data_IF_665084560706
#
_entry.id   IF_665084560706
#
_cell.length_a   1.000
_cell.length_b   1.000
_cell.length_c   1.000
_cell.angle_alpha   90.00
_cell.angle_beta   90.00
_cell.angle_gamma   90.00
#
_symmetry.space_group_name_H-M   'P 1'
#
loop_
_entity.id
_entity.type
_entity.pdbx_description
1 polymer ?
#
# COMPACT_ATOMS: atom_id res chain seq x y z
N UNK A 1 -2.10 5.89 11.70
CA UNK A 1 -2.97 5.85 10.71
C UNK A 1 -4.19 5.04 10.57
N UNK A 2 -3.89 3.21 10.86
CA UNK A 2 -4.85 2.50 10.85
C UNK A 2 -6.37 3.15 11.41
N UNK A 3 -6.66 3.91 12.96
CA UNK A 3 -7.43 4.41 13.36
C UNK A 3 -8.00 5.43 12.69
N UNK A 4 -7.21 6.36 11.76
CA UNK A 4 -8.03 7.30 11.23
C UNK A 4 -8.21 7.43 10.10
N UNK A 5 -7.75 6.38 9.07
CA UNK A 5 -8.68 6.56 7.92
C UNK A 5 -10.01 5.33 8.00
N UNK A 6 -10.36 4.56 9.08
CA UNK A 6 -11.59 3.97 9.40
C UNK A 6 -12.10 5.32 9.97
N UNK A 7 -11.80 6.02 10.70
CA UNK A 7 -12.16 7.10 11.33
C UNK A 7 -12.98 7.85 10.90
N UNK A 8 -11.94 8.30 9.39
CA UNK A 8 -12.27 9.29 8.40
C UNK A 8 -13.95 8.71 7.29
N UNK A 9 -13.23 7.29 7.14
CA UNK A 9 -14.06 6.55 6.65
C UNK A 9 -15.70 6.45 7.33
N UNK A 10 -15.90 5.89 8.50
CA UNK A 10 -17.08 6.21 9.33
C UNK A 10 -17.50 7.66 9.17
N UNK A 11 -16.64 8.51 9.50
CA UNK A 11 -17.13 10.02 9.28
C UNK A 11 -17.93 10.36 8.32
N UNK A 12 -17.30 10.38 7.17
CA UNK A 12 -17.65 10.55 6.17
C UNK A 12 -18.92 9.85 5.53
N UNK A 13 -19.43 8.49 6.20
CA UNK A 13 -20.57 7.45 6.55
C UNK A 13 -21.99 7.96 7.29
N UNK A 14 -20.81 8.59 8.46
CA UNK A 14 -21.83 9.42 9.54
C UNK A 14 -22.52 10.40 8.78
N UNK A 15 -21.50 11.23 8.54
CA UNK A 15 -22.12 12.58 7.57
C UNK A 15 -23.47 12.36 6.83
N UNK A 16 -23.07 11.78 6.02
CA UNK A 16 -23.50 11.46 4.75
C UNK A 16 -25.01 10.83 4.95
N UNK A 17 -25.16 9.77 6.09
CA UNK A 17 -26.74 9.21 7.08
C UNK A 17 -27.09 10.81 7.97
N UNK A 18 -26.47 11.31 8.39
CA UNK A 18 -26.70 12.46 8.61
C UNK A 18 -27.82 13.34 7.88
N UNK A 19 -26.74 13.56 6.87
CA UNK A 19 -27.61 14.46 6.11
C UNK A 19 -28.94 14.21 5.19
N UNK A 20 -29.25 12.47 4.76
CA UNK A 20 -30.28 12.07 4.39
C UNK A 20 -30.77 12.08 5.67
N UNK A 21 -30.50 11.86 6.65
CA UNK A 21 -31.81 11.66 7.38
C UNK A 21 -32.23 13.42 7.66
N UNK A 22 -31.90 14.49 7.73
CA UNK A 22 -32.66 15.77 7.78
C UNK A 22 -33.10 15.95 6.40
N UNK A 23 -32.80 15.46 5.47
CA UNK A 23 -33.20 15.98 4.37
C UNK A 23 -34.56 15.12 3.80
N UNK A 24 -34.79 13.82 4.91
CA UNK A 24 -36.25 12.92 4.93
C UNK A 24 -37.35 13.27 5.79
N UNK A 25 -36.42 13.94 6.91
CA UNK A 25 -37.30 14.51 7.85
C UNK A 25 -38.16 16.12 7.57
N UNK A 26 -37.76 16.57 6.66
CA UNK A 26 -38.29 17.99 6.13
C UNK A 26 -39.61 17.74 4.91
N UNK A 27 -39.85 15.81 4.52
CA UNK A 27 -40.39 15.46 3.84
C UNK A 27 -41.57 14.96 4.32
N UNK A 28 -41.56 14.86 5.90
CA UNK A 28 -42.82 14.26 6.54
C UNK A 28 -43.92 15.36 7.16
N UNK A 29 -44.73 15.35 6.26
CA UNK A 29 -46.12 16.15 6.17
C UNK A 29 -47.24 15.50 5.62
N UNK A 30 -47.20 14.22 5.62
CA UNK A 30 -48.39 13.51 4.95
C UNK A 30 -49.33 12.72 6.06
N UNK A 31 -50.08 12.17 5.38
CA UNK A 31 -51.36 11.45 6.01
C UNK A 31 -51.29 10.23 6.77
N UNK A 32 -52.32 9.35 6.79
CA UNK A 32 -52.40 7.55 7.28
C UNK A 32 -52.03 6.95 6.09
N UNK A 33 -51.35 7.06 4.91
CA UNK A 33 -50.75 6.00 4.21
C UNK A 33 -49.41 5.88 4.30
N UNK A 34 -48.48 6.96 4.81
CA UNK A 34 -47.22 7.08 4.38
C UNK A 34 -46.38 6.11 5.32
N UNK A 35 -47.32 5.51 6.57
CA UNK A 35 -46.49 4.27 7.00
C UNK A 35 -45.75 2.84 5.85
N UNK A 36 -46.55 2.57 4.55
CA UNK A 36 -46.13 2.28 3.85
C UNK A 36 -44.45 2.76 2.89
N UNK A 37 -45.28 3.98 2.63
CA UNK A 37 -43.76 5.07 2.14
C UNK A 37 -42.40 4.93 2.98
N UNK A 38 -42.35 5.53 4.77
CA UNK A 38 -41.75 5.82 5.42
C UNK A 38 -40.96 3.87 5.80
N UNK A 39 -41.94 2.88 5.46
CA UNK A 39 -41.21 1.50 5.76
C UNK A 39 -39.73 1.60 4.74
N UNK A 40 -40.34 1.61 3.81
CA UNK A 40 -40.01 1.44 1.97
C UNK A 40 -38.49 2.49 2.25
N UNK A 41 -38.51 3.51 2.80
CA UNK A 41 -37.38 4.29 2.82
C UNK A 41 -36.76 4.30 3.74
N UNK A 42 -36.92 3.47 5.05
CA UNK A 42 -35.98 3.04 6.02
C UNK A 42 -35.59 2.03 5.23
N UNK A 43 -35.83 1.08 4.91
CA UNK A 43 -35.59 -0.25 3.98
C UNK A 43 -34.51 0.00 3.33
N UNK A 44 -34.52 1.23 2.48
CA UNK A 44 -33.61 1.57 1.25
C UNK A 44 -32.44 2.40 2.16
N UNK A 45 -32.89 2.95 2.87
CA UNK A 45 -31.33 3.58 3.76
C UNK A 45 -30.96 2.67 4.71
N UNK A 46 -31.04 1.81 5.08
CA UNK A 46 -30.21 0.32 5.95
C UNK A 46 -29.53 -0.03 4.84
N UNK A 47 -30.01 -0.51 3.76
CA UNK A 47 -29.69 -1.39 2.39
C UNK A 47 -28.54 -0.44 1.98
N UNK A 48 -28.29 1.00 2.01
CA UNK A 48 -27.52 1.76 1.51
C UNK A 48 -26.64 1.91 2.42
N UNK A 49 -26.72 1.81 3.72
CA UNK A 49 -25.76 1.80 4.98
C UNK A 49 -24.55 0.63 4.93
N UNK A 50 -25.69 -0.36 4.70
CA UNK A 50 -24.75 -1.69 4.42
C UNK A 50 -23.80 -1.72 3.52
N UNK A 51 -24.23 -1.81 2.04
CA UNK A 51 -23.58 -1.29 0.99
C UNK A 51 -22.21 -0.32 0.99
N UNK A 52 -22.00 0.60 1.66
CA UNK A 52 -21.26 1.16 2.15
C UNK A 52 -20.48 1.17 2.95
N UNK A 53 -20.45 0.34 4.20
CA UNK A 53 -20.17 -0.49 5.06
C UNK A 53 -19.20 -1.61 4.24
N UNK A 54 -19.99 -2.37 3.58
CA UNK A 54 -19.49 -3.06 2.31
C UNK A 54 -18.06 -2.90 1.91
N UNK A 55 -18.39 -1.62 1.04
CA UNK A 55 -17.55 -1.00 0.60
C UNK A 55 -16.30 -0.41 0.70
N UNK A 56 -16.49 0.23 2.10
CA UNK A 56 -15.15 0.50 3.25
C UNK A 56 -14.33 -1.06 3.44
N UNK A 57 -15.01 -1.81 3.70
CA UNK A 57 -14.21 -3.20 4.02
C UNK A 57 -13.53 -3.97 2.97
N UNK A 58 -14.01 -3.88 1.41
CA UNK A 58 -13.55 -3.97 0.68
C UNK A 58 -12.60 -3.09 0.19
N UNK A 59 -12.54 -2.13 0.29
CA UNK A 59 -11.15 -0.82 0.00
C UNK A 59 -9.94 -1.27 1.03
N UNK A 60 -10.23 -1.41 2.54
CA UNK A 60 -9.26 -1.70 3.29
C UNK A 60 -8.81 -2.82 3.01
N UNK A 61 -9.77 -4.08 2.48
CA UNK A 61 -9.09 -5.39 2.27
C UNK A 61 -7.82 -5.31 1.34
N UNK A 62 -8.43 -4.72 0.10
CA UNK A 62 -7.40 -4.22 -1.30
C UNK A 62 -5.92 -3.64 -0.74
N UNK A 63 -6.11 -2.75 -0.13
CA UNK A 63 -4.61 -2.01 0.89
C UNK A 63 -3.93 -2.64 1.16
N UNK A 64 -4.66 -3.79 1.91
CA UNK A 64 -3.94 -4.57 2.79
C UNK A 64 -3.23 -6.09 2.26
N UNK A 65 -3.91 -6.39 0.81
CA UNK A 65 -3.84 -7.26 0.19
C UNK A 65 -2.75 -6.62 -0.74
N UNK A 66 -2.36 -5.35 -0.79
CA UNK A 66 -1.80 -5.23 -2.06
C UNK A 66 -0.35 -5.02 -1.69
N UNK A 67 -0.43 -3.96 0.21
CA UNK A 67 1.12 -4.18 0.33
C UNK A 67 1.26 -5.01 0.84
N UNK A 68 0.76 -6.86 1.30
CA UNK A 68 1.20 -7.84 1.20
C UNK A 68 1.87 -8.02 0.14
N UNK A 69 1.46 -8.18 -1.00
CA UNK A 69 2.02 -8.53 -2.55
C UNK A 69 3.41 -7.46 -3.17
N UNK A 70 3.58 -6.81 -1.90
CA UNK A 70 4.54 -5.42 -1.98
C UNK A 70 4.24 -4.54 -3.70
N UNK A 71 2.90 -4.27 -3.88
CA UNK A 71 2.37 -3.53 -4.75
C UNK A 71 1.95 -2.03 -4.28
N UNK A 72 2.15 -1.16 -4.46
CA UNK A 72 1.54 0.14 -3.99
C UNK A 72 0.35 0.30 -3.55
N UNK A 73 0.26 0.21 -2.26
CA UNK A 73 -1.47 -0.12 -1.70
C UNK A 73 -2.23 1.15 -1.76
N UNK A 74 -1.61 2.33 -1.86
CA UNK A 74 -2.08 3.40 -1.71
C UNK A 74 -2.68 3.84 -3.34
N UNK A 75 -1.82 3.56 -4.37
CA UNK A 75 -2.21 3.54 -6.04
C UNK A 75 -3.37 2.80 -6.37
N UNK A 76 -3.32 1.09 -5.88
CA UNK A 76 -4.45 0.71 -5.86
C UNK A 76 -5.73 0.93 -5.72
N UNK A 77 -5.89 1.28 -3.50
CA UNK A 77 -7.19 1.90 -3.35
C UNK A 77 -7.46 3.13 -3.90
N UNK A 78 -6.71 4.52 -4.58
CA UNK A 78 -7.30 4.96 -5.10
C UNK A 78 -7.61 4.60 -6.54
N UNK A 79 -7.25 3.64 -7.01
CA UNK A 79 -7.58 3.41 -8.65
C UNK A 79 -9.33 2.27 -8.26
N UNK A 80 -9.19 1.59 -6.96
CA UNK A 80 -11.11 1.12 -6.95
C UNK A 80 -11.98 2.32 -6.02
N UNK A 81 -11.30 3.30 -5.48
CA UNK A 81 -11.85 4.37 -5.57
C UNK A 81 -12.71 5.15 -6.46
N UNK A 82 -11.86 5.29 -7.84
CA UNK A 82 -12.48 6.15 -8.73
C UNK A 82 -12.93 5.13 -9.41
N UNK A 83 -12.25 4.10 -10.21
CA UNK A 83 -13.13 3.05 -11.03
C UNK A 83 -14.30 2.00 -10.43
N UNK A 84 -14.48 2.47 -8.71
CA UNK A 84 -15.52 1.50 -8.36
C UNK A 84 -15.47 0.02 -8.34
N UNK A 85 -16.21 -0.72 -8.97
CA UNK A 85 -16.30 -2.09 -9.33
C UNK A 85 -15.19 -2.42 -10.32
N UNK A 86 -15.36 -1.42 -11.32
CA UNK A 86 -14.47 -1.81 -12.71
C UNK A 86 -12.84 -2.09 -12.45
N UNK A 87 -12.45 -0.85 -11.21
CA UNK A 87 -11.26 -0.98 -9.86
C UNK A 87 -10.76 -1.93 -9.67
N UNK A 88 -12.09 -2.59 -8.65
CA UNK A 88 -12.01 -4.19 -8.13
C UNK A 88 -11.74 -4.76 -9.27
N UNK A 89 -12.51 -5.25 -10.20
CA UNK A 89 -12.23 -6.33 -11.12
C UNK A 89 -10.89 -6.36 -11.81
N UNK A 90 -10.31 -5.07 -12.42
CA UNK A 90 -9.06 -4.77 -12.80
C UNK A 90 -8.12 -5.53 -11.85
N UNK A 91 -8.14 -4.87 -10.39
CA UNK A 91 -7.09 -5.00 -9.13
C UNK A 91 -7.69 -6.70 -9.44
N UNK A 92 -8.19 -7.39 -8.80
CA UNK A 92 -8.44 -8.84 -8.67
C UNK A 92 -8.36 -9.79 -10.36
N UNK A 93 -7.89 -9.42 -11.52
CA UNK A 93 -6.63 -9.76 -12.41
C UNK A 93 -5.64 -9.51 -12.55
N UNK A 94 -4.81 -8.25 -12.23
CA UNK A 94 -3.60 -7.95 -11.83
C UNK A 94 -2.88 -8.83 -10.79
N UNK A 95 -3.88 -9.01 -9.67
CA UNK A 95 -3.43 -9.68 -8.13
C UNK A 95 -3.04 -11.47 -8.52
N UNK A 96 -3.58 -12.07 -10.04
CA UNK A 96 -3.11 -13.07 -10.36
C UNK A 96 -1.67 -13.18 -10.57
N UNK A 97 -1.32 -12.14 -11.23
CA UNK A 97 0.33 -11.49 -11.86
C UNK A 97 1.58 -11.65 -10.88
N UNK A 98 1.43 -10.92 -9.49
CA UNK A 98 1.89 -11.00 -8.18
C UNK A 98 2.01 -12.10 -6.97
N UNK A 99 2.72 -12.80 -7.30
CA UNK A 99 2.71 -14.09 -5.99
C UNK A 99 2.99 -12.78 -4.62
N UNK A 100 2.41 -13.55 -3.73
CA UNK A 100 2.80 -12.54 -2.19
C UNK A 100 4.49 -13.03 -2.11
N UNK A 101 5.26 -12.26 -1.90
CA UNK A 101 6.75 -12.44 -1.70
C UNK A 101 6.97 -12.98 -0.42
N UNK A 102 7.34 -13.76 -0.06
CA UNK A 102 7.96 -14.80 1.19
C UNK A 102 8.48 -13.77 2.29
N UNK A 103 7.12 -13.32 3.29
CA UNK A 103 7.82 -11.86 4.57
C UNK A 103 9.11 -11.68 4.70
N UNK A 104 9.71 -10.73 4.60
CA UNK A 104 10.52 -10.24 5.75
C UNK A 104 9.20 -10.06 6.85
N UNK A 105 9.69 -10.63 7.65
CA UNK A 105 9.06 -10.36 9.18
C UNK A 105 8.96 -9.38 9.71
N UNK A 106 6.88 -8.95 9.60
CA UNK A 106 6.85 -8.11 10.53
C UNK A 106 7.83 -6.46 10.39
N UNK A 107 7.31 -6.03 9.28
CA UNK A 107 7.16 -4.28 9.30
C UNK A 107 5.70 -3.49 9.84
N UNK A 108 5.94 -3.17 11.03
CA UNK A 108 4.75 -2.35 11.72
C UNK A 108 4.22 -1.11 11.05
N UNK A 109 3.13 -1.02 10.35
CA UNK A 109 2.35 0.08 9.75
C UNK A 109 2.74 1.28 9.54
N UNK A 110 3.99 1.75 8.53
CA UNK A 110 4.26 3.18 8.89
C UNK A 110 3.28 4.10 8.60
N UNK A 111 2.41 4.93 9.71
CA UNK A 111 1.51 6.03 9.54
C UNK A 111 2.04 7.32 8.06
N UNK A 112 1.79 7.87 7.11
CA UNK A 112 1.99 8.96 6.63
C UNK A 112 1.75 9.91 7.24
N UNK A 113 3.04 10.62 7.31
CA UNK A 113 3.36 11.77 7.45
C UNK A 113 4.26 12.42 6.70
N UNK A 114 4.01 12.98 5.64
CA UNK A 114 4.63 13.69 4.56
C UNK A 114 6.11 14.87 5.49
N UNK A 115 6.70 14.92 5.22
CA UNK A 115 8.02 16.01 5.40
C UNK A 115 8.10 16.25 7.26
N UNK A 116 9.36 15.96 7.71
CA UNK A 116 10.62 16.94 8.20
C UNK A 116 12.06 16.47 7.60
N UNK A 117 12.49 17.00 6.68
CA UNK A 117 13.98 16.71 6.53
C UNK A 117 14.83 17.36 7.79
N UNK A 118 15.13 16.47 8.23
CA UNK A 118 16.15 16.21 9.34
C UNK A 118 17.25 15.23 9.02
N UNK A 119 18.71 16.19 8.87
CA UNK A 119 19.93 15.09 8.37
C UNK A 119 19.54 14.04 9.49
N UNK A 120 19.39 12.89 9.10
CA UNK A 120 19.76 11.56 10.36
C UNK A 120 20.90 10.95 9.54
N UNK A 121 22.52 11.01 10.36
CA UNK A 121 23.63 10.14 9.57
C UNK A 121 23.20 8.61 9.65
N UNK A 122 23.10 8.41 8.25
CA UNK A 122 22.68 7.03 7.84
C UNK A 122 24.50 6.33 8.61
N UNK A 123 24.68 5.36 9.44
CA UNK A 123 25.69 4.64 9.67
C UNK A 123 25.71 4.12 8.54
N UNK A 124 25.92 4.14 7.58
CA UNK A 124 26.53 3.36 6.41
C UNK A 124 27.89 2.65 6.88
N UNK A 125 27.15 1.52 7.18
CA UNK A 125 28.42 -0.08 7.15
C UNK A 125 28.93 0.15 5.50
N UNK A 126 29.66 0.98 5.49
CA UNK A 126 29.96 1.46 3.71
C UNK A 126 31.27 -0.02 3.65
N UNK A 127 30.92 -1.56 3.45
CA UNK A 127 31.73 -2.26 2.73
C UNK A 127 31.75 -1.13 1.07
N UNK A 128 33.29 -0.97 0.87
CA UNK A 128 33.67 -0.16 -0.10
C UNK A 128 33.68 -1.20 -1.10
N UNK A 129 32.46 -1.87 -1.76
CA UNK A 129 32.40 -2.76 -3.37
C UNK A 129 33.23 -1.80 -4.37
N UNK A 130 34.59 -2.41 -4.59
CA UNK A 130 35.06 -1.51 -5.55
C UNK A 130 35.02 -2.09 -6.83
N UNK A 131 33.97 -1.79 -7.64
CA UNK A 131 34.56 -2.30 -9.30
C UNK A 131 36.07 -1.67 -9.63
N UNK A 132 36.20 -3.15 -10.03
CA UNK A 132 37.55 -3.44 -10.73
C UNK A 132 37.72 -4.05 -11.87
N UNK A 133 38.80 -4.26 -12.80
CA UNK A 133 38.68 -4.14 -14.48
C UNK A 133 40.03 -4.84 -14.34
N UNK A 134 39.93 -6.38 -15.19
CA UNK A 134 40.88 -6.95 -14.86
C UNK A 134 41.54 -6.93 -16.56
N UNK A 135 43.27 -6.69 -15.83
CA UNK A 135 43.82 -6.20 -17.19
C UNK A 135 44.22 -6.94 -18.45
N UNK A 136 44.21 -8.67 -18.48
CA UNK A 136 44.12 -9.35 -18.85
C UNK A 136 43.09 -10.19 -19.58
N UNK A 137 41.70 -9.83 -19.52
CA UNK A 137 40.47 -10.14 -20.31
C UNK A 137 39.20 -9.16 -20.28
N UNK A 138 39.91 -7.99 -19.44
CA UNK A 138 38.70 -6.69 -19.72
C UNK A 138 37.59 -7.02 -18.77
N UNK A 139 37.22 -8.32 -18.14
CA UNK A 139 35.76 -8.58 -17.11
C UNK A 139 36.19 -7.40 -15.96
N UNK A 140 34.53 -6.93 -15.80
CA UNK A 140 34.29 -6.11 -14.84
C UNK A 140 33.98 -7.42 -13.28
N UNK A 141 34.68 -7.14 -12.34
CA UNK A 141 33.96 -7.62 -11.46
C UNK A 141 33.85 -7.29 -10.21
N UNK A 142 32.80 -7.02 -9.21
CA UNK A 142 32.75 -6.09 -7.98
C UNK A 142 33.74 -7.41 -6.55
N UNK A 143 34.68 -6.36 -5.70
CA UNK A 143 35.06 -6.79 -5.08
C UNK A 143 35.22 -6.14 -3.59
N UNK A 144 34.97 -6.97 -2.64
CA UNK A 144 34.72 -6.62 -1.36
C UNK A 144 35.81 -6.18 -0.48
N UNK A 145 36.49 -4.99 -0.29
CA UNK A 145 38.26 -4.82 0.53
C UNK A 145 37.35 -4.96 1.90
N UNK A 146 38.10 -6.06 2.25
CA UNK A 146 37.98 -6.11 3.95
C UNK A 146 39.24 -4.96 4.40
N UNK A 147 39.15 -4.31 5.60
CA UNK A 147 39.98 -2.88 6.12
C UNK A 147 41.11 -3.61 6.43
N UNK A 148 41.33 -4.67 6.03
CA UNK A 148 42.49 -5.23 7.88
C UNK A 148 43.66 -6.23 6.96
N UNK A 149 43.42 -6.43 5.98
CA UNK A 149 44.66 -7.09 5.06
C UNK A 149 44.86 -6.48 3.29
N UNK A 150 45.83 -6.90 2.74
CA UNK A 150 45.87 -6.79 1.06
C UNK A 150 44.78 -7.99 0.78
N UNK A 151 43.46 -7.93 0.28
CA UNK A 151 42.39 -8.90 -0.22
C UNK A 151 43.07 -9.60 -0.97
N UNK A 152 43.43 -10.84 -1.20
CA UNK A 152 43.71 -11.49 -2.56
C UNK A 152 42.31 -11.72 -3.31
N UNK A 153 42.78 -11.63 -4.66
CA UNK A 153 41.32 -12.08 -5.86
C UNK A 153 42.09 -12.41 -6.62
N UNK A 154 40.95 -13.25 -7.11
CA UNK A 154 41.15 -14.22 -8.24
C UNK A 154 40.48 -13.79 -9.51
N UNK A 155 40.22 -13.97 -10.78
CA UNK A 155 39.71 -13.44 -11.71
C UNK A 155 38.80 -14.52 -12.15
N UNK A 156 37.48 -14.69 -12.26
CA UNK A 156 36.59 -16.13 -12.62
C UNK A 156 36.38 -16.04 -13.73
N UNK A 157 36.96 -14.97 -14.64
CA UNK A 157 36.87 -15.59 -16.10
C UNK A 157 38.52 -16.03 -16.52
N UNK A 158 39.65 -15.58 -16.45
CA UNK A 158 40.70 -15.89 -16.83
C UNK A 158 41.96 -16.72 -16.01
N UNK A 159 41.44 -16.93 -14.60
CA UNK A 159 41.73 -17.37 -13.74
C UNK A 159 43.30 -16.78 -13.17
N UNK A 160 43.49 -15.83 -13.15
CA UNK A 160 44.59 -14.78 -12.79
C UNK A 160 44.67 -14.67 -11.39
N UNK A 161 45.32 -15.09 -10.46
CA UNK A 161 45.12 -14.17 -8.89
C UNK A 161 46.41 -13.07 -9.28
N UNK A 162 45.54 -11.97 -7.90
CA UNK A 162 46.57 -10.48 -8.09
C UNK A 162 45.92 -10.19 -6.54
N UNK A 163 46.53 -9.17 -6.16
CA UNK A 163 46.23 -8.48 -4.79
C UNK A 163 45.99 -6.87 -4.94
N UNK A 164 44.87 -6.42 -4.42
CA UNK A 164 44.17 -5.09 -4.44
C UNK A 164 45.27 -4.52 -2.82
N UNK A 165 45.63 -3.00 -2.70
CA UNK A 165 46.34 -2.63 -1.77
C UNK A 165 44.68 -2.07 -1.02
#
# INVERSE_FOLDING_TARGET
MRKSILSLALCAAFVAILSLCQNVSAQMMGGPADWLGTFFLFLVLILGVLFVVVWILIMVWVYRDAEKRGMEGVLWLIVVLVAHLVGLIIYLIIRGSHPVKAAPRAQPAQPAAQEVQAFQPVVQKTAQTKRIECPSCGTIFPVEKNPSDPTPVKCPNCGKEGTIP
#
